data_IF_680783796178
#
_entry.id   IF_680783796178
#
_cell.length_a   1.000
_cell.length_b   1.000
_cell.length_c   1.000
_cell.angle_alpha   90.00
_cell.angle_beta   90.00
_cell.angle_gamma   90.00
#
_symmetry.space_group_name_H-M   'P 1'
#
loop_
_entity.id
_entity.type
_entity.pdbx_description
1 polymer ?
#
# COMPACT_ATOMS: atom_id res chain seq x y z
N UNK A 1 -11.12 78.53 30.51
CA UNK A 1 -12.16 77.65 31.06
C UNK A 1 -13.04 76.92 30.17
N UNK A 2 -13.45 75.55 30.74
CA UNK A 2 -14.00 74.71 30.21
C UNK A 2 -15.34 74.98 29.74
N UNK A 3 -15.69 73.90 28.46
CA UNK A 3 -16.96 73.14 28.35
C UNK A 3 -17.14 71.85 27.59
N UNK A 4 -17.08 70.88 28.06
CA UNK A 4 -17.48 70.16 27.03
C UNK A 4 -18.99 69.44 26.68
N UNK A 5 -19.09 69.47 25.17
CA UNK A 5 -20.17 68.62 24.15
C UNK A 5 -20.22 67.77 24.65
N UNK A 6 -20.77 66.86 25.51
CA UNK A 6 -21.05 65.73 25.07
C UNK A 6 -22.33 65.01 24.19
N UNK A 7 -21.26 64.18 23.63
CA UNK A 7 -21.71 63.36 22.00
C UNK A 7 -22.37 62.22 22.85
N UNK A 8 -23.68 62.02 22.71
CA UNK A 8 -24.22 60.53 24.22
C UNK A 8 -24.29 59.82 22.78
N UNK A 9 -23.93 58.47 22.81
CA UNK A 9 -23.41 57.62 22.34
C UNK A 9 -24.81 56.78 22.09
N UNK A 10 -25.57 56.18 20.85
CA UNK A 10 -27.37 55.76 21.10
C UNK A 10 -26.64 54.34 21.34
N UNK A 11 -27.41 53.71 22.54
CA UNK A 11 -27.60 52.66 23.31
C UNK A 11 -27.89 51.44 22.10
N UNK A 12 -27.42 50.57 21.47
CA UNK A 12 -27.78 49.70 20.65
C UNK A 12 -28.64 48.72 21.52
N UNK A 13 -29.44 48.07 21.11
CA UNK A 13 -29.96 47.12 21.64
C UNK A 13 -29.81 45.99 21.52
N UNK A 14 -29.62 45.38 22.72
CA UNK A 14 -28.72 44.21 22.81
C UNK A 14 -29.59 43.02 22.28
N UNK A 15 -28.89 42.56 21.11
CA UNK A 15 -29.09 41.25 20.08
C UNK A 15 -29.15 40.37 21.72
N UNK A 16 -30.21 38.96 21.75
CA UNK A 16 -30.00 38.01 22.79
C UNK A 16 -29.18 36.99 21.66
N UNK A 17 -28.12 36.75 22.70
CA UNK A 17 -27.18 35.76 22.36
C UNK A 17 -27.72 34.43 21.87
N UNK A 18 -27.56 33.77 21.06
CA UNK A 18 -28.14 32.88 20.59
C UNK A 18 -27.26 31.27 21.66
N UNK A 19 -28.10 30.84 22.11
CA UNK A 19 -28.13 29.87 22.38
C UNK A 19 -27.36 28.65 21.90
N UNK A 20 -26.60 28.00 21.46
CA UNK A 20 -26.64 26.91 20.49
C UNK A 20 -26.53 25.40 21.41
N UNK A 21 -27.56 24.91 21.54
CA UNK A 21 -27.24 23.51 22.35
C UNK A 21 -26.91 22.59 21.47
N UNK A 22 -26.58 21.82 22.23
CA UNK A 22 -25.66 20.24 20.84
C UNK A 22 -26.45 19.59 21.38
N UNK A 23 -26.75 18.57 20.58
CA UNK A 23 -27.75 17.21 20.90
C UNK A 23 -26.73 16.54 21.84
N UNK A 24 -27.70 15.51 22.41
CA UNK A 24 -26.72 14.70 23.13
C UNK A 24 -25.67 13.60 22.65
N UNK A 25 -26.07 13.18 21.72
CA UNK A 25 -24.73 12.38 21.07
C UNK A 25 -23.90 13.71 20.44
N UNK A 26 -23.94 14.68 20.15
CA UNK A 26 -22.14 15.57 20.02
C UNK A 26 -21.41 15.03 20.47
N UNK A 27 -20.11 14.91 19.60
CA UNK A 27 -18.89 14.50 20.67
C UNK A 27 -18.39 15.44 21.65
N UNK A 28 -17.72 14.96 22.58
CA UNK A 28 -17.23 16.07 23.53
C UNK A 28 -15.72 15.59 24.36
N UNK A 29 -14.81 16.30 24.28
CA UNK A 29 -13.81 15.96 25.24
C UNK A 29 -13.48 16.97 26.28
N UNK A 30 -13.33 16.49 27.26
CA UNK A 30 -12.76 17.39 28.61
C UNK A 30 -11.57 18.67 28.55
N UNK A 31 -11.01 18.02 27.30
CA UNK A 31 -9.61 18.97 26.78
C UNK A 31 -10.25 20.28 26.30
N UNK A 32 -10.82 19.98 24.96
CA UNK A 32 -11.04 20.98 23.74
C UNK A 32 -12.92 20.91 24.07
N UNK A 33 -13.87 20.21 24.40
CA UNK A 33 -15.16 20.89 24.52
C UNK A 33 -16.20 20.02 23.23
N UNK A 34 -17.29 20.18 22.68
CA UNK A 34 -17.81 19.91 21.83
C UNK A 34 -17.22 19.79 20.32
N UNK A 35 -17.14 19.09 19.59
CA UNK A 35 -16.66 18.61 18.50
C UNK A 35 -17.98 18.49 17.64
N UNK A 36 -18.04 19.83 16.44
CA UNK A 36 -18.93 19.65 15.42
C UNK A 36 -18.40 19.24 14.47
N UNK A 37 -17.53 19.09 13.70
CA UNK A 37 -16.83 18.49 12.70
C UNK A 37 -15.57 17.63 12.73
N UNK A 38 -15.17 16.91 11.43
CA UNK A 38 -14.05 16.44 11.25
C UNK A 38 -13.79 15.21 11.87
N UNK A 39 -14.72 14.42 12.97
CA UNK A 39 -14.03 13.51 13.77
C UNK A 39 -13.09 12.76 13.85
N UNK A 40 -13.06 12.30 12.96
CA UNK A 40 -11.56 11.15 12.32
C UNK A 40 -10.39 11.89 12.53
N UNK A 41 -10.52 12.94 11.78
CA UNK A 41 -9.16 14.12 12.06
C UNK A 41 -9.13 14.18 13.67
N UNK A 42 -9.78 14.71 14.42
CA UNK A 42 -9.79 15.00 15.98
C UNK A 42 -9.74 13.84 16.61
N UNK A 43 -10.42 12.34 16.17
CA UNK A 43 -10.13 10.95 16.61
C UNK A 43 -8.31 10.85 16.39
N UNK A 44 -7.68 10.92 15.07
CA UNK A 44 -6.37 11.14 14.77
C UNK A 44 -5.47 11.80 15.09
N UNK A 45 -5.99 13.13 15.67
CA UNK A 45 -5.08 14.04 16.64
C UNK A 45 -5.51 13.77 18.08
N UNK A 46 -6.23 13.02 19.09
CA UNK A 46 -5.94 12.72 20.10
C UNK A 46 -5.33 11.53 20.30
N UNK A 47 -5.18 10.43 19.48
CA UNK A 47 -3.84 9.44 19.42
C UNK A 47 -3.12 9.79 18.72
N UNK A 48 -2.72 11.16 18.26
CA UNK A 48 -0.99 11.31 18.13
C UNK A 48 -0.88 12.01 19.65
N UNK A 49 -1.20 13.31 20.12
CA UNK A 49 -1.45 13.70 20.99
C UNK A 49 -1.10 12.79 22.25
N UNK A 50 -1.77 11.26 22.45
CA UNK A 50 -1.63 10.84 23.27
C UNK A 50 -0.43 9.41 22.77
N UNK A 51 0.26 9.44 22.13
CA UNK A 51 1.33 8.27 21.88
C UNK A 51 2.85 9.20 21.43
N UNK A 52 2.89 10.57 21.49
CA UNK A 52 3.86 11.06 21.61
C UNK A 52 5.07 10.94 20.30
N UNK A 53 4.32 10.32 19.50
CA UNK A 53 5.17 10.18 17.89
C UNK A 53 3.94 10.29 17.23
N UNK A 54 4.68 11.30 15.78
CA UNK A 54 4.27 11.81 14.74
C UNK A 54 3.64 10.93 13.64
N UNK A 55 2.33 10.09 14.33
CA UNK A 55 1.69 9.57 12.98
C UNK A 55 1.31 10.35 11.70
N UNK A 56 1.54 10.18 10.91
CA UNK A 56 1.45 11.34 9.66
C UNK A 56 0.15 11.07 8.70
N UNK A 57 0.02 12.76 9.28
CA UNK A 57 -1.66 12.58 8.57
C UNK A 57 -1.84 12.85 7.05
N UNK A 58 -0.58 12.21 6.02
CA UNK A 58 -0.73 11.66 4.59
C UNK A 58 -0.36 10.39 4.04
N UNK A 59 -0.89 10.06 3.22
CA UNK A 59 -0.34 8.57 2.70
C UNK A 59 1.19 8.27 2.10
N UNK A 60 1.95 9.78 3.09
CA UNK A 60 3.45 9.69 2.56
C UNK A 60 4.28 8.58 3.76
N UNK A 61 3.47 9.10 4.42
CA UNK A 61 4.36 8.21 5.58
C UNK A 61 4.03 7.14 7.15
N UNK A 62 4.79 6.04 6.84
CA UNK A 62 4.51 5.11 8.06
C UNK A 62 4.30 5.32 8.91
N UNK A 63 4.26 5.04 10.20
CA UNK A 63 4.00 4.52 11.66
C UNK A 63 4.36 3.79 11.89
N UNK A 64 6.07 3.37 12.13
CA UNK A 64 7.17 2.45 12.40
C UNK A 64 6.25 1.25 13.47
N UNK A 65 5.58 1.56 14.27
CA UNK A 65 5.20 0.76 15.46
C UNK A 65 3.66 0.21 15.01
N UNK A 66 2.96 0.47 14.01
CA UNK A 66 2.34 -0.37 13.35
C UNK A 66 2.70 -1.48 12.35
N UNK A 67 3.98 -1.52 11.84
CA UNK A 67 4.62 -2.50 11.09
C UNK A 67 5.51 -3.18 11.80
N UNK A 68 5.92 -4.15 11.32
CA UNK A 68 6.99 -5.09 11.46
C UNK A 68 8.35 -4.56 11.65
N UNK A 69 9.13 -4.39 12.63
CA UNK A 69 10.84 -3.51 12.61
C UNK A 69 11.85 -4.21 11.76
N UNK A 70 11.64 -5.24 11.60
CA UNK A 70 12.68 -6.07 11.60
C UNK A 70 13.38 -6.12 10.11
N UNK A 71 14.45 -5.94 9.43
CA UNK A 71 14.93 -5.69 8.28
C UNK A 71 14.70 -6.53 7.48
N UNK A 72 14.13 -6.36 6.04
CA UNK A 72 13.52 -7.33 4.87
C UNK A 72 14.91 -8.08 4.81
N UNK A 73 14.97 -9.37 4.73
CA UNK A 73 15.97 -10.36 3.70
C UNK A 73 16.69 -9.51 2.90
N UNK A 74 18.23 -9.23 2.81
CA UNK A 74 19.18 -8.58 1.65
C UNK A 74 19.03 -9.30 0.09
N UNK A 75 19.09 -10.45 0.13
CA UNK A 75 18.79 -11.20 -0.75
C UNK A 75 17.68 -11.06 -2.23
N UNK A 76 17.30 -10.73 -2.06
CA UNK A 76 15.46 -9.67 -3.24
C UNK A 76 16.25 -8.83 -3.62
N UNK A 77 17.01 -7.86 -2.83
CA UNK A 77 17.81 -6.55 -3.32
C UNK A 77 19.04 -6.53 -4.19
N UNK A 78 19.45 -7.83 -3.91
CA UNK A 78 21.18 -7.52 -4.38
C UNK A 78 21.07 -8.43 -5.62
N UNK A 79 20.42 -9.64 -5.83
CA UNK A 79 20.00 -10.63 -6.86
C UNK A 79 19.45 -10.06 -8.30
N UNK A 80 20.03 -9.89 -9.39
CA UNK A 80 19.63 -9.49 -10.77
C UNK A 80 18.16 -9.94 -11.23
N UNK A 81 17.60 -11.52 -10.58
CA UNK A 81 16.61 -11.93 -11.10
C UNK A 81 15.23 -11.37 -10.27
N UNK A 82 15.70 -10.69 -9.05
CA UNK A 82 14.37 -9.91 -8.36
C UNK A 82 14.59 -8.31 -8.27
N UNK A 83 15.81 -7.85 -9.00
CA UNK A 83 16.00 -6.79 -9.03
C UNK A 83 14.89 -5.52 -9.95
N UNK A 84 14.23 -6.02 -10.96
CA UNK A 84 13.26 -5.55 -10.80
C UNK A 84 11.73 -5.56 -10.63
N UNK A 85 11.70 -6.41 -9.44
CA UNK A 85 10.85 -6.55 -7.99
C UNK A 85 11.03 -5.40 -6.75
N UNK A 86 12.17 -5.49 -6.83
CA UNK A 86 12.71 -4.60 -5.64
C UNK A 86 12.79 -3.11 -6.04
N UNK A 87 12.87 -2.83 -7.40
CA UNK A 87 12.52 -1.23 -8.48
C UNK A 87 11.29 -1.16 -8.65
N UNK A 88 10.34 -2.05 -8.81
CA UNK A 88 8.74 -1.45 -8.23
C UNK A 88 8.60 -0.88 -7.01
N UNK A 89 9.51 -1.64 -5.78
CA UNK A 89 8.80 -1.23 -4.32
C UNK A 89 9.25 -0.27 -4.29
N UNK A 90 10.76 0.27 -4.84
CA UNK A 90 10.93 1.91 -4.62
C UNK A 90 10.41 2.97 -5.42
N UNK A 91 10.03 2.78 -6.51
CA UNK A 91 9.01 3.48 -7.18
C UNK A 91 7.73 3.41 -6.60
N UNK A 92 7.04 2.68 -6.23
CA UNK A 92 5.75 2.95 -5.50
C UNK A 92 6.28 3.89 -3.88
N UNK A 93 7.14 3.16 -3.19
CA UNK A 93 7.46 4.10 -2.17
C UNK A 93 7.92 5.62 -2.60
N UNK A 94 8.56 6.05 -3.77
CA UNK A 94 8.69 7.53 -4.04
C UNK A 94 7.90 8.17 -4.79
N UNK A 95 6.38 7.51 -5.35
CA UNK A 95 5.39 7.55 -5.95
C UNK A 95 6.03 7.81 -7.48
N UNK A 96 6.44 7.04 -7.72
CA UNK A 96 6.86 7.23 -9.58
C UNK A 96 6.47 6.62 -10.50
N UNK A 97 5.92 5.67 -9.58
CA UNK A 97 4.81 4.81 -10.41
C UNK A 97 3.76 4.89 -11.61
N UNK A 98 4.13 4.74 -12.46
CA UNK A 98 3.08 5.98 -13.26
C UNK A 98 1.65 5.14 -13.43
N UNK A 99 0.88 5.76 -12.94
CA UNK A 99 -0.60 4.90 -12.66
C UNK A 99 -1.63 5.73 -13.70
N UNK A 100 -2.70 5.54 -14.16
CA UNK A 100 -3.39 6.24 -14.90
C UNK A 100 -3.59 7.88 -14.47
N UNK A 101 -3.67 8.03 -12.72
CA UNK A 101 -3.85 9.13 -12.56
C UNK A 101 -2.98 10.04 -12.64
N UNK A 102 -1.70 9.58 -12.73
CA UNK A 102 -0.70 10.34 -12.77
C UNK A 102 -0.41 10.63 -14.29
N UNK A 103 -0.53 9.95 -15.01
CA UNK A 103 -0.29 10.29 -16.88
C UNK A 103 -1.39 10.67 -17.13
N UNK A 104 -2.66 10.94 -16.70
CA UNK A 104 -3.85 11.60 -16.70
C UNK A 104 -3.41 13.01 -16.78
N UNK A 105 -2.83 13.67 -15.26
CA UNK A 105 -1.95 14.57 -14.67
C UNK A 105 -0.95 15.33 -15.74
N UNK A 106 -0.04 14.15 -16.22
CA UNK A 106 1.21 14.43 -16.81
C UNK A 106 0.54 15.30 -18.17
N UNK A 107 -0.32 14.18 -19.38
CA UNK A 107 -0.69 14.29 -20.31
C UNK A 107 -2.29 15.22 -20.21
N UNK A 108 -2.78 15.75 -19.32
CA UNK A 108 -3.78 16.76 -19.55
C UNK A 108 -5.02 15.99 -20.02
N UNK A 109 -4.92 14.06 -20.22
CA UNK A 109 -6.28 13.75 -20.54
C UNK A 109 -7.16 13.48 -19.52
N UNK A 110 -8.27 13.92 -19.38
CA UNK A 110 -9.52 13.72 -18.39
C UNK A 110 -9.44 12.15 -18.22
N UNK A 111 -8.91 10.84 -18.69
CA UNK A 111 -9.08 9.42 -18.66
C UNK A 111 -8.21 9.05 -17.49
N UNK A 112 -8.42 9.54 -16.28
CA UNK A 112 -7.75 8.50 -15.58
C UNK A 112 -7.98 7.14 -14.54
N UNK A 113 -9.38 6.79 -15.82
CA UNK A 113 -9.59 5.03 -15.10
C UNK A 113 -8.47 3.94 -15.20
N UNK A 114 -8.56 3.07 -14.38
CA UNK A 114 -7.81 1.44 -14.62
C UNK A 114 -7.99 1.08 -16.25
N UNK A 115 -6.71 1.65 -16.80
CA UNK A 115 -6.29 0.41 -18.20
C UNK A 115 -7.04 -0.94 -18.50
N UNK A 116 -7.16 -1.36 -17.48
CA UNK A 116 -8.06 -2.75 -17.43
C UNK A 116 -8.91 -2.71 -17.69
N UNK A 117 -9.84 -2.03 -17.41
CA UNK A 117 -11.33 -1.76 -17.55
C UNK A 117 -12.29 -1.47 -16.39
N UNK A 118 -11.50 -0.87 -15.05
CA UNK A 118 -12.13 -1.02 -14.41
C UNK A 118 -12.80 0.63 -14.03
N UNK A 119 -14.24 0.68 -13.38
CA UNK A 119 -14.82 1.94 -13.41
C UNK A 119 -13.91 2.91 -12.70
N UNK A 120 -13.07 2.71 -11.65
CA UNK A 120 -12.17 3.58 -10.71
C UNK A 120 -10.94 4.30 -11.48
N UNK A 121 -10.55 4.96 -10.53
CA UNK A 121 -9.12 5.67 -11.36
C UNK A 121 -8.03 4.92 -10.68
N UNK A 122 -7.22 4.53 -11.61
CA UNK A 122 -6.00 3.72 -11.58
C UNK A 122 -5.06 4.68 -10.83
N UNK A 123 -5.34 3.99 -9.36
CA UNK A 123 -3.95 3.81 -8.57
C UNK A 123 -3.14 2.84 -7.90
N UNK A 124 -1.93 3.30 -7.68
CA UNK A 124 -0.76 1.80 -7.47
C UNK A 124 -1.90 0.74 -6.25
N UNK A 125 -2.42 1.48 -5.80
CA UNK A 125 -3.34 0.54 -4.68
C UNK A 125 -4.22 -0.33 -5.68
N UNK A 126 -5.48 0.39 -6.13
CA UNK A 126 -6.02 -0.05 -6.94
C UNK A 126 -5.20 -1.43 -7.62
N UNK A 127 -4.13 -0.62 -8.71
CA UNK A 127 -3.82 -1.78 -9.76
C UNK A 127 -3.14 -3.41 -8.91
N UNK A 128 -2.36 -2.84 -7.31
CA UNK A 128 -1.83 -4.18 -6.84
C UNK A 128 -2.93 -4.76 -5.90
N UNK A 129 -3.78 -4.30 -5.58
CA UNK A 129 -4.85 -4.43 -4.35
C UNK A 129 -6.01 -4.91 -4.98
N UNK A 130 -6.59 -4.11 -5.70
CA UNK A 130 -8.35 -4.04 -5.73
C UNK A 130 -8.51 -4.61 -7.06
N UNK A 131 -7.31 -4.10 -8.26
CA UNK A 131 -7.90 -4.33 -9.33
C UNK A 131 -8.37 -6.12 -9.83
N UNK A 132 -9.28 -6.13 -10.28
CA UNK A 132 -10.01 -7.80 -10.56
C UNK A 132 -9.39 -8.46 -11.37
N UNK A 133 -8.59 -7.80 -12.42
CA UNK A 133 -7.52 -8.18 -13.53
C UNK A 133 -6.46 -9.24 -12.79
N UNK A 134 -5.80 -9.09 -11.62
CA UNK A 134 -4.60 -9.54 -11.10
C UNK A 134 -5.35 -10.34 -9.90
N UNK A 135 -6.42 -10.83 -9.61
CA UNK A 135 -7.31 -11.74 -8.73
C UNK A 135 -6.64 -12.67 -8.92
N UNK A 136 -5.93 -13.27 -9.83
CA UNK A 136 -4.95 -14.69 -10.18
C UNK A 136 -4.13 -14.44 -10.23
N UNK A 137 -3.09 -13.81 -10.14
CA UNK A 137 -1.85 -13.48 -9.97
C UNK A 137 -2.10 -13.70 -8.25
N UNK A 138 -2.83 -12.47 -7.84
CA UNK A 138 -2.67 -12.37 -5.76
C UNK A 138 -3.17 -13.99 -5.81
N UNK A 139 -4.10 -14.32 -5.98
CA UNK A 139 -4.45 -15.89 -5.28
C UNK A 139 -3.00 -17.01 -5.47
N UNK A 140 -2.57 -17.05 -6.89
CA UNK A 140 -1.57 -17.67 -7.00
C UNK A 140 -0.30 -17.39 -5.75
N UNK A 141 0.38 -16.62 -5.82
CA UNK A 141 0.69 -15.88 -4.58
C UNK A 141 0.40 -16.27 -3.29
N UNK A 142 -1.18 -16.12 -2.54
CA UNK A 142 -1.61 -16.42 -1.43
C UNK A 142 -1.33 -18.01 -1.27
N UNK A 143 -1.85 -18.72 -2.46
CA UNK A 143 -1.43 -20.02 -2.12
C UNK A 143 0.36 -20.28 -1.72
N UNK A 144 1.16 -19.98 -2.34
CA UNK A 144 2.46 -19.60 -2.73
C UNK A 144 2.93 -19.71 -0.81
N UNK A 145 2.62 -18.68 -0.86
CA UNK A 145 2.46 -18.07 1.10
C UNK A 145 2.51 -19.15 2.02
N UNK A 146 1.25 -19.73 1.46
CA UNK A 146 0.71 -20.82 2.59
C UNK A 146 1.63 -22.18 2.37
N UNK A 147 1.52 -22.56 1.44
CA UNK A 147 2.68 -23.64 1.16
C UNK A 147 3.88 -23.59 1.56
N UNK A 148 4.52 -22.41 2.10
CA UNK A 148 6.02 -22.45 2.59
C UNK A 148 5.61 -21.96 3.81
N UNK A 149 4.51 -21.22 4.67
CA UNK A 149 4.43 -20.84 5.55
C UNK A 149 4.16 -22.28 6.63
N UNK A 150 3.21 -23.25 5.75
CA UNK A 150 2.99 -24.88 6.10
C UNK A 150 4.46 -25.42 6.12
N UNK A 151 5.36 -25.36 5.15
CA UNK A 151 6.32 -26.39 5.21
C UNK A 151 7.39 -25.33 6.95
N UNK A 152 7.26 -24.29 7.18
CA UNK A 152 7.88 -23.90 7.93
C UNK A 152 7.80 -24.00 9.52
N UNK A 153 6.55 -24.20 9.62
CA UNK A 153 5.35 -24.35 10.58
C UNK A 153 6.19 -25.71 10.87
N UNK A 154 5.72 -26.64 10.14
CA UNK A 154 6.33 -28.01 10.02
C UNK A 154 7.33 -28.94 10.21
N UNK A 155 8.69 -27.37 10.44
CA UNK A 155 9.91 -27.85 11.04
C UNK A 155 9.87 -27.90 12.61
N UNK A 156 8.50 -27.23 13.00
CA UNK A 156 8.09 -27.31 14.60
C UNK A 156 7.06 -27.73 15.32
N UNK A 157 6.57 -28.90 14.34
CA UNK A 157 4.97 -30.04 14.67
C UNK A 157 4.14 -28.82 14.47
N UNK A 158 4.12 -27.61 14.22
CA UNK A 158 2.99 -26.94 13.90
C UNK A 158 2.22 -27.03 12.34
N UNK A 159 0.57 -27.31 12.80
CA UNK A 159 -0.09 -27.00 11.61
C UNK A 159 -1.05 -25.68 11.63
N UNK A 160 -0.66 -24.57 10.65
CA UNK A 160 -1.28 -23.86 10.36
C UNK A 160 -3.08 -23.91 10.60
N UNK A 161 -3.44 -24.62 10.70
CA UNK A 161 -4.98 -25.01 10.84
C UNK A 161 -5.48 -24.67 11.90
N UNK A 162 -4.05 -25.18 13.03
CA UNK A 162 -4.61 -24.97 14.52
C UNK A 162 -4.10 -23.59 15.09
N UNK A 163 -4.12 -22.59 13.97
CA UNK A 163 -3.21 -21.32 14.26
C UNK A 163 -4.10 -20.40 13.55
N UNK A 164 -5.84 -20.41 13.85
CA UNK A 164 -6.58 -19.61 13.41
C UNK A 164 -6.59 -18.32 12.67
N UNK A 165 -5.96 -17.45 13.49
CA UNK A 165 -5.60 -15.80 13.32
C UNK A 165 -4.43 -15.35 12.53
N UNK A 166 -3.39 -16.67 12.05
CA UNK A 166 -2.52 -16.44 11.48
C UNK A 166 -2.62 -17.36 10.05
N UNK A 167 -3.25 -18.33 10.23
CA UNK A 167 -4.06 -18.61 9.07
C UNK A 167 -5.19 -17.71 8.16
N UNK A 168 -5.97 -16.97 8.53
CA UNK A 168 -6.10 -15.62 8.65
C UNK A 168 -5.70 -14.80 7.82
N UNK A 169 -4.67 -14.17 8.88
CA UNK A 169 -4.22 -13.01 7.85
C UNK A 169 -3.23 -13.77 6.75
N UNK A 170 -2.86 -14.90 6.47
CA UNK A 170 -2.09 -15.34 5.48
C UNK A 170 -2.72 -15.55 4.46
N UNK A 171 -3.92 -15.96 4.52
CA UNK A 171 -4.87 -15.96 3.54
C UNK A 171 -5.17 -14.56 2.70
N UNK A 172 -5.12 -13.73 3.72
CA UNK A 172 -6.01 -12.33 3.24
C UNK A 172 -4.54 -11.24 2.96
N UNK A 173 -3.21 -11.63 3.12
CA UNK A 173 -2.22 -10.86 3.37
C UNK A 173 -2.33 -9.58 1.84
N UNK A 174 -2.83 -10.63 1.00
CA UNK A 174 -2.78 -9.02 -0.16
C UNK A 174 -3.97 -8.56 -0.58
N UNK A 175 -4.85 -8.78 0.69
CA UNK A 175 -6.07 -8.01 0.60
C UNK A 175 -6.33 -7.01 1.55
N UNK A 176 -7.01 -5.98 1.15
CA UNK A 176 -7.50 -4.79 2.30
C UNK A 176 -8.53 -5.26 3.24
N UNK A 177 -7.82 -5.35 5.09
CA UNK A 177 -8.31 -5.89 5.81
C UNK A 177 -7.99 -5.90 7.12
N UNK A 178 -8.73 -6.02 8.28
CA UNK A 178 -8.13 -5.61 9.72
C UNK A 178 -7.15 -5.80 10.43
N UNK A 179 -6.30 -7.24 9.49
CA UNK A 179 -4.92 -7.25 9.82
C UNK A 179 -3.57 -6.48 9.32
N UNK A 180 -4.36 -5.53 8.64
CA UNK A 180 -3.46 -4.27 8.32
C UNK A 180 -3.93 -3.27 9.17
N UNK A 181 -2.75 -2.34 9.66
CA UNK A 181 -3.15 -1.29 9.97
C UNK A 181 -3.72 0.01 9.04
N UNK A 182 -4.94 0.58 9.39
CA UNK A 182 -5.78 1.01 8.45
C UNK A 182 -6.58 0.48 7.82
N UNK A 183 -6.86 -0.77 7.94
CA UNK A 183 -7.73 -1.83 7.28
C UNK A 183 -6.69 -1.92 5.54
N UNK A 184 -6.04 -1.39 5.33
CA UNK A 184 -4.92 -1.01 4.18
C UNK A 184 -3.95 -2.16 3.48
N UNK A 185 -3.88 -2.56 2.66
CA UNK A 185 -2.86 -3.33 2.51
C UNK A 185 -1.51 -2.74 1.50
N UNK A 186 -0.57 -2.44 1.89
CA UNK A 186 0.63 -1.90 1.61
C UNK A 186 1.61 -3.02 0.92
N UNK A 187 0.94 -4.24 0.72
CA UNK A 187 2.05 -5.05 0.76
C UNK A 187 3.16 -5.09 -0.59
N UNK A 188 2.37 -4.58 -1.75
CA UNK A 188 3.57 -3.65 -2.89
C UNK A 188 4.60 -2.61 -2.26
N UNK A 189 4.64 -2.09 -1.37
CA UNK A 189 5.86 -0.96 -0.42
C UNK A 189 6.63 -2.26 0.16
N UNK A 190 6.64 -3.65 0.21
CA UNK A 190 7.54 -4.52 0.81
C UNK A 190 6.64 -4.55 2.34
N UNK A 191 5.89 -3.57 2.79
CA UNK A 191 5.06 -3.86 4.34
C UNK A 191 4.82 -5.39 4.42
N UNK A 192 4.87 -5.49 5.95
CA UNK A 192 4.22 -6.75 6.58
C UNK A 192 3.33 -6.23 7.34
N UNK A 193 2.45 -6.95 8.07
CA UNK A 193 1.61 -6.35 9.51
C UNK A 193 2.20 -7.21 10.67
N UNK A 194 2.33 -7.02 11.74
CA UNK A 194 3.27 -7.22 13.08
C UNK A 194 2.44 -8.40 13.28
N UNK A 195 3.41 -9.72 13.16
CA UNK A 195 3.35 -11.08 13.54
C UNK A 195 3.14 -11.19 15.27
N UNK A 196 3.62 -10.58 15.90
CA UNK A 196 3.86 -10.88 17.67
C UNK A 196 2.73 -11.18 18.16
N UNK A 197 1.58 -10.39 17.97
CA UNK A 197 0.51 -10.36 18.59
C UNK A 197 0.03 -11.99 18.40
N UNK A 198 0.10 -12.64 17.06
CA UNK A 198 -0.31 -13.96 16.66
C UNK A 198 0.26 -15.23 17.35
N UNK A 199 1.49 -15.01 18.12
CA UNK A 199 2.19 -16.05 18.97
C UNK A 199 2.06 -16.19 20.47
N UNK A 200 1.14 -14.94 21.02
CA UNK A 200 0.15 -15.25 22.05
C UNK A 200 -0.53 -16.40 21.96
N UNK A 201 -0.71 -16.97 21.04
CA UNK A 201 -1.38 -18.17 20.98
C UNK A 201 -1.41 -19.76 21.88
N UNK A 202 -2.42 -20.45 22.60
CA UNK A 202 -2.17 -21.23 23.25
C UNK A 202 -1.52 -22.34 22.99
N UNK A 203 -1.64 -23.20 21.63
CA UNK A 203 -0.61 -23.58 20.76
C UNK A 203 1.32 -23.44 20.89
N UNK A 204 1.29 -22.35 21.07
CA UNK A 204 2.67 -22.34 20.90
C UNK A 204 3.39 -21.86 22.47
N UNK A 205 2.63 -22.02 23.23
CA UNK A 205 3.06 -21.88 24.83
C UNK A 205 4.59 -22.95 24.71
N UNK A 206 4.15 -24.09 24.28
CA UNK A 206 5.62 -24.36 24.44
C UNK A 206 6.78 -24.35 23.70
N UNK A 207 6.65 -23.48 22.81
CA UNK A 207 7.75 -23.27 21.83
C UNK A 207 8.59 -21.70 22.64
N UNK A 208 10.36 -22.02 22.62
CA UNK A 208 10.69 -21.10 23.29
C UNK A 208 10.42 -20.01 22.99
N UNK A 209 11.21 -18.68 23.42
CA UNK A 209 11.02 -17.56 22.60
C UNK A 209 12.08 -17.35 21.58
N UNK A 210 13.12 -18.22 21.27
CA UNK A 210 13.98 -17.83 19.81
C UNK A 210 13.29 -19.00 19.15
N UNK A 211 12.62 -19.86 19.62
CA UNK A 211 12.13 -20.48 18.26
C UNK A 211 10.67 -19.77 17.78
N UNK A 212 9.90 -18.98 18.34
CA UNK A 212 9.09 -17.84 18.25
C UNK A 212 9.48 -16.52 17.53
N UNK A 213 10.46 -16.50 17.67
CA UNK A 213 11.13 -15.71 16.83
C UNK A 213 11.50 -15.88 15.47
N UNK A 214 12.34 -17.03 15.74
CA UNK A 214 12.69 -17.87 14.10
C UNK A 214 11.38 -17.68 13.32
N UNK A 215 10.62 -18.26 13.89
CA UNK A 215 9.12 -18.18 13.18
C UNK A 215 8.64 -17.00 12.75
N UNK A 216 8.57 -16.59 13.33
CA UNK A 216 8.31 -15.37 13.13
C UNK A 216 8.88 -14.48 12.20
N UNK A 217 10.22 -14.83 12.02
CA UNK A 217 11.16 -13.91 10.89
C UNK A 217 11.24 -14.37 10.18
N UNK A 218 11.09 -15.98 9.91
CA UNK A 218 10.80 -17.19 8.78
C UNK A 218 9.68 -16.67 7.72
N UNK A 219 8.52 -16.32 8.83
CA UNK A 219 7.01 -16.21 7.89
C UNK A 219 6.79 -14.39 7.36
N UNK A 220 8.07 -13.48 8.03
CA UNK A 220 8.39 -12.09 7.60
C UNK A 220 9.26 -12.19 6.08
N UNK A 221 10.31 -13.22 6.49
CA UNK A 221 10.87 -13.64 5.40
C UNK A 221 9.81 -14.15 3.61
N UNK A 222 8.94 -15.15 3.91
CA UNK A 222 7.79 -15.78 2.67
C UNK A 222 7.09 -14.32 2.80
N UNK A 223 6.25 -13.89 3.34
CA UNK A 223 5.37 -12.20 3.88
C UNK A 223 6.03 -11.23 2.47
N UNK A 224 7.53 -11.27 2.85
CA UNK A 224 8.31 -9.75 2.42
C UNK A 224 8.53 -10.48 0.64
N UNK A 225 9.07 -11.94 0.95
CA UNK A 225 9.58 -12.00 -0.71
C UNK A 225 8.52 -12.11 -1.89
N UNK A 226 7.22 -13.02 -0.90
CA UNK A 226 5.95 -13.05 -1.94
C UNK A 226 5.53 -11.59 -2.48
N UNK A 227 5.65 -10.54 -1.12
CA UNK A 227 5.03 -9.29 -1.80
C UNK A 227 5.92 -8.39 -2.88
N UNK A 228 7.58 -8.87 -3.05
CA UNK A 228 8.06 -8.46 -4.19
C UNK A 228 7.54 -8.92 -5.65
N UNK A 229 7.71 -10.29 -5.37
CA UNK A 229 7.72 -10.79 -6.61
C UNK A 229 6.17 -10.50 -7.50
N UNK A 230 5.02 -10.84 -6.08
CA UNK A 230 3.72 -10.39 -6.79
C UNK A 230 3.76 -9.17 -7.16
N UNK A 231 4.12 -7.64 -6.52
CA UNK A 231 4.04 -6.59 -7.08
C UNK A 231 4.83 -6.40 -8.22
N UNK A 232 5.99 -6.93 -8.58
CA UNK A 232 6.97 -7.17 -10.04
C UNK A 232 6.16 -7.87 -10.85
N UNK A 233 5.56 -8.58 -10.98
CA UNK A 233 4.63 -9.37 -11.93
C UNK A 233 3.62 -8.70 -12.35
N UNK A 234 2.90 -7.86 -11.44
CA UNK A 234 1.74 -7.07 -11.62
C UNK A 234 2.60 -6.01 -12.41
N UNK A 235 3.77 -5.28 -11.45
CA UNK A 235 3.83 -4.19 -12.31
C UNK A 235 4.12 -4.01 -14.24
N UNK A 236 5.35 -5.70 -14.31
CA UNK A 236 5.49 -5.96 -15.49
C UNK A 236 4.09 -6.13 -16.57
N UNK A 237 3.10 -6.71 -16.29
CA UNK A 237 2.00 -6.35 -16.87
C UNK A 237 1.47 -5.00 -17.03
N UNK A 238 1.43 -4.35 -16.30
CA UNK A 238 0.96 -2.53 -16.22
C UNK A 238 1.77 -1.87 -17.50
N UNK A 239 3.36 -2.14 -17.72
CA UNK A 239 4.31 -1.82 -17.99
C UNK A 239 4.37 -2.04 -19.94
N UNK A 240 3.71 -3.55 -19.82
CA UNK A 240 3.81 -3.98 -21.31
C UNK A 240 2.21 -3.21 -21.68
N UNK A 241 1.56 -3.55 -20.91
CA UNK A 241 0.78 -2.78 -21.72
C UNK A 241 0.26 -1.59 -21.96
N UNK A 242 0.94 -0.56 -21.52
CA UNK A 242 1.40 0.84 -21.26
C UNK A 242 2.01 1.38 -22.56
N UNK A 243 2.83 0.03 -22.92
CA UNK A 243 3.79 0.39 -24.14
C UNK A 243 3.27 0.15 -25.53
N UNK A 244 2.29 -1.28 -25.06
CA UNK A 244 1.47 -1.16 -26.21
C UNK A 244 0.24 -0.63 -26.64
N UNK A 245 0.08 0.45 -25.73
CA UNK A 245 -0.90 1.96 -26.18
C UNK A 245 -0.10 2.85 -26.54
N UNK A 246 1.03 2.73 -26.56
CA UNK A 246 1.51 3.98 -27.37
C UNK A 246 0.82 4.12 -28.72
N UNK A 247 0.31 5.00 -29.29
CA UNK A 247 -0.04 5.19 -30.63
C UNK A 247 1.68 5.55 -31.30
N UNK A 248 1.89 4.98 -32.41
CA UNK A 248 2.94 5.46 -32.91
C UNK A 248 3.48 6.76 -33.73
N UNK A 249 2.74 7.71 -33.31
CA UNK A 249 3.14 9.35 -33.42
C UNK A 249 3.53 10.06 -32.88
N UNK A 250 4.25 9.53 -31.43
CA UNK A 250 4.60 10.32 -30.57
C UNK A 250 6.39 10.36 -30.58
N UNK A 251 6.85 9.48 -31.92
CA UNK A 251 8.35 9.41 -31.89
C UNK A 251 8.64 10.52 -32.80
N UNK A 252 8.24 11.39 -33.01
CA UNK A 252 8.44 12.30 -33.69
C UNK A 252 8.52 13.57 -33.01
N UNK A 253 8.43 13.76 -32.13
CA UNK A 253 8.06 15.35 -30.82
C UNK A 253 8.62 15.24 -29.78
N UNK A 254 9.73 14.33 -29.56
CA UNK A 254 10.42 14.21 -27.73
C UNK A 254 11.29 15.31 -28.04
N UNK A 255 11.16 16.36 -27.51
CA UNK A 255 12.31 17.62 -26.69
C UNK A 255 13.16 16.59 -25.82
N UNK A 256 14.72 16.80 -26.12
CA UNK A 256 15.52 15.99 -25.44
C UNK A 256 15.89 16.79 -23.81
N UNK A 257 14.84 17.37 -23.02
CA UNK A 257 14.30 17.54 -21.71
C UNK A 257 13.82 16.54 -20.81
N UNK A 258 13.18 15.37 -21.35
CA UNK A 258 12.98 14.50 -20.60
C UNK A 258 14.53 14.09 -19.83
N UNK A 259 15.11 14.93 -18.63
CA UNK A 259 16.42 14.29 -18.23
C UNK A 259 15.71 12.72 -17.39
N UNK A 260 15.81 11.76 -18.08
CA UNK A 260 15.48 10.77 -17.61
C UNK A 260 16.25 10.29 -16.34
N UNK A 261 15.64 9.60 -15.40
CA UNK A 261 15.76 9.41 -13.62
C UNK A 261 16.91 8.12 -14.20
N UNK A 262 17.90 8.41 -14.51
CA UNK A 262 18.81 7.03 -15.32
C UNK A 262 19.25 6.40 -13.78
N UNK A 263 18.42 5.01 -13.61
CA UNK A 263 18.68 4.32 -12.55
C UNK A 263 20.20 4.02 -12.71
N UNK A 264 21.08 3.41 -11.39
CA UNK A 264 22.46 2.99 -11.73
C UNK A 264 22.09 1.30 -12.48
N UNK A 265 22.93 1.53 -13.03
CA UNK A 265 22.67 0.66 -14.52
C UNK A 265 22.44 -1.08 -14.27
N UNK A 266 22.39 -1.81 -12.77
CA UNK A 266 22.05 -2.65 -12.23
C UNK A 266 20.64 -2.59 -12.33
N UNK A 267 20.10 -1.85 -11.81
CA UNK A 267 18.47 -1.71 -11.93
C UNK A 267 17.67 -1.07 -13.40
N UNK A 268 18.35 -0.42 -14.53
CA UNK A 268 18.09 -0.07 -15.77
C UNK A 268 17.75 -1.60 -16.09
N UNK A 269 16.16 -1.97 -16.31
CA UNK A 269 16.27 -2.62 -17.35
C UNK A 269 15.91 -2.18 -18.49
N UNK A 270 16.60 -2.76 -19.52
CA UNK A 270 16.10 -2.46 -20.81
C UNK A 270 15.44 -3.59 -21.42
N UNK A 271 14.45 -3.73 -21.37
CA UNK A 271 13.82 -4.93 -22.41
C UNK A 271 14.60 -5.31 -23.73
N UNK A 272 15.29 -6.46 -23.65
CA UNK A 272 15.59 -6.88 -25.12
C UNK A 272 14.71 -6.95 -26.02
N UNK A 273 14.73 -6.61 -27.16
CA UNK A 273 14.12 -6.72 -28.09
C UNK A 273 14.39 -7.98 -28.91
N UNK A 274 14.09 -9.35 -28.67
CA UNK A 274 14.41 -10.77 -29.20
C UNK A 274 12.97 -11.34 -29.25
N UNK A 275 13.44 -12.42 -30.11
CA UNK A 275 12.40 -12.43 -30.99
C UNK A 275 11.48 -13.52 -30.89
N UNK A 276 10.12 -13.32 -31.27
CA UNK A 276 9.12 -14.48 -31.04
C UNK A 276 9.88 -15.57 -31.94
N UNK A 277 9.59 -17.22 -31.07
CA UNK A 277 10.13 -18.19 -31.16
C UNK A 277 8.51 -18.53 -32.45
N UNK A 278 8.31 -18.51 -33.35
CA UNK A 278 7.55 -19.10 -34.11
C UNK A 278 7.36 -20.65 -33.81
N UNK A 279 6.32 -21.06 -33.05
CA UNK A 279 6.39 -22.75 -33.14
C UNK A 279 5.11 -22.92 -34.65
N UNK A 280 6.17 -23.22 -35.34
CA UNK A 280 5.40 -23.87 -36.62
C UNK A 280 4.65 -24.87 -36.59
N UNK A 281 3.31 -25.63 -37.29
CA UNK A 281 2.95 -26.58 -36.94
C UNK A 281 3.17 -27.71 -37.59
N UNK A 282 3.34 -28.71 -37.31
CA UNK A 282 3.97 -30.20 -37.71
C UNK A 282 3.12 -30.18 -38.45
N UNK A 283 2.98 -30.66 -40.07
CA UNK A 283 2.26 -31.69 -40.70
C UNK A 283 2.60 -32.90 -40.76
N UNK A 284 1.44 -33.51 -40.15
CA UNK A 284 1.18 -35.08 -40.40
C UNK A 284 2.04 -35.87 -41.51
N UNK A 285 2.67 -36.92 -41.81
CA UNK A 285 2.45 -37.64 -42.89
C UNK A 285 1.82 -38.55 -43.38
N UNK A 286 1.16 -38.28 -44.28
CA UNK A 286 0.24 -38.86 -45.17
C UNK A 286 0.95 -40.03 -46.34
N UNK A 287 0.65 -41.13 -45.95
CA UNK A 287 1.22 -42.24 -46.16
C UNK A 287 2.60 -42.94 -46.92
#
# INVERSE_FOLDING_TARGET
MFTSSLFSRPLTPSVPVPTFFFDTFTPFSSRTGFISARLQKFVDAAHLSRNGSTLPTNDITFPLSLYDPRPPPLYPYHRAVSSFSAVVQLYARSNQLDSGRKLAARTSSTDGRCRFGCSVTESSHHIFVQCPHFTTIRLATTNDIISRANALLGLYQLDLSCLPRLSDLLHRFLQDGSHWPAHRSFFYLGLAPKLDPLFQHDQLRHLSGLQKETIAAGLNGILHHAAILCAGRIWGIVRRRSASSLPSRLESNVSPRVKELLLPSFLTYIPSSSPFLRITPSTSPSS
#
